data_IF_302727984613
#
_entry.id   IF_302727984613
#
_cell.length_a   1.000
_cell.length_b   1.000
_cell.length_c   1.000
_cell.angle_alpha   90.00
_cell.angle_beta   90.00
_cell.angle_gamma   90.00
#
_symmetry.space_group_name_H-M   'P 1'
#
loop_
_entity.id
_entity.type
_entity.pdbx_description
1 polymer ?
#
# COMPACT_ATOMS: atom_id res chain seq x y z
N UNK A 1 19.97 1.39 -13.39
CA UNK A 1 19.85 1.77 -13.37
C UNK A 1 18.69 1.29 -12.68
N UNK A 2 18.51 1.00 -12.69
CA UNK A 2 17.97 1.03 -12.20
C UNK A 2 16.36 1.00 -12.40
N UNK A 3 15.99 0.40 -13.18
CA UNK A 3 14.45 -0.03 -13.75
C UNK A 3 13.91 -0.73 -12.56
N UNK A 4 14.91 -1.81 -12.99
CA UNK A 4 14.49 -3.33 -12.32
C UNK A 4 14.25 -3.23 -11.10
N UNK A 5 15.21 -2.58 -10.58
CA UNK A 5 15.54 -2.34 -9.71
C UNK A 5 14.58 -1.61 -8.67
N UNK A 6 14.70 -0.74 -9.41
CA UNK A 6 13.59 0.30 -8.84
C UNK A 6 12.19 -0.29 -8.72
N UNK A 7 11.35 -1.13 -9.78
CA UNK A 7 10.32 -2.10 -9.00
C UNK A 7 9.88 -2.48 -8.16
N UNK A 8 11.53 -3.34 -8.16
CA UNK A 8 11.32 -4.33 -6.64
C UNK A 8 11.65 -3.10 -5.62
N UNK A 9 12.08 -2.18 -5.72
CA UNK A 9 12.35 -1.33 -4.42
C UNK A 9 11.25 -0.68 -4.19
N UNK A 10 10.13 -0.75 -4.94
CA UNK A 10 8.86 0.01 -4.95
C UNK A 10 7.92 -0.87 -4.11
N UNK A 11 7.79 -2.19 -4.49
CA UNK A 11 7.37 -2.86 -4.13
C UNK A 11 7.17 -2.73 -3.08
N UNK A 12 8.57 -2.84 -2.26
CA UNK A 12 8.96 -3.78 -0.90
C UNK A 12 8.54 -2.11 0.11
N UNK A 13 8.69 -0.99 -0.78
CA UNK A 13 8.17 0.08 -0.26
C UNK A 13 6.47 -0.20 0.20
N UNK A 14 5.66 -0.23 -0.75
CA UNK A 14 4.95 -0.16 -0.99
C UNK A 14 4.20 -1.40 0.18
N UNK A 15 5.05 -2.13 -0.08
CA UNK A 15 4.01 -2.99 1.09
C UNK A 15 4.34 -2.78 2.49
N UNK A 16 5.45 -2.14 2.82
CA UNK A 16 5.91 -1.62 4.15
C UNK A 16 4.81 -0.45 3.77
N UNK A 17 4.92 0.45 3.84
CA UNK A 17 3.85 1.57 4.01
C UNK A 17 2.24 0.77 3.99
N UNK A 18 1.94 -0.27 3.10
CA UNK A 18 0.62 -0.92 3.83
C UNK A 18 0.41 -1.62 4.76
N UNK A 19 1.84 -2.00 5.11
CA UNK A 19 1.54 -2.84 6.19
C UNK A 19 1.50 -1.68 7.58
N UNK A 20 2.26 -0.52 7.62
CA UNK A 20 2.11 0.05 8.54
C UNK A 20 0.73 0.94 8.89
N UNK A 21 -0.21 1.08 7.95
CA UNK A 21 -1.62 1.43 7.08
C UNK A 21 -2.35 0.33 8.46
N UNK A 22 -1.75 -1.13 7.69
CA UNK A 22 -2.98 -2.12 8.21
C UNK A 22 -3.17 -1.76 9.73
N UNK A 23 -1.88 -1.60 10.17
CA UNK A 23 -1.34 -2.11 11.74
C UNK A 23 -2.10 -0.79 12.11
N UNK A 24 -2.52 0.16 11.40
CA UNK A 24 -3.09 1.37 12.33
C UNK A 24 -4.48 1.58 11.92
N UNK A 25 -4.94 0.97 11.22
CA UNK A 25 -6.71 0.62 10.82
C UNK A 25 -7.49 -0.63 11.80
N UNK A 26 -8.21 0.00 11.91
CA UNK A 26 -8.86 -1.42 13.28
C UNK A 26 -9.76 -1.64 12.48
N UNK A 27 -10.30 -1.15 11.23
CA UNK A 27 -11.32 -1.85 10.72
C UNK A 27 -11.64 -0.58 9.05
N UNK A 28 -11.62 -1.41 8.23
CA UNK A 28 -11.41 -0.61 6.93
C UNK A 28 -10.50 -1.46 6.04
N UNK A 29 -10.09 -0.67 5.49
CA UNK A 29 -9.38 -1.54 4.12
C UNK A 29 -8.03 -0.50 3.35
N UNK A 30 -7.10 -1.61 2.51
CA UNK A 30 -6.30 -1.13 2.01
C UNK A 30 -6.08 -1.61 0.72
N UNK A 31 -5.77 -0.14 -0.62
CA UNK A 31 -5.90 -0.68 -1.63
C UNK A 31 -4.72 -0.44 -2.12
N UNK A 32 -3.89 -0.96 -3.08
CA UNK A 32 -2.70 -0.99 -3.77
C UNK A 32 -2.98 -0.63 -5.16
N UNK A 33 -2.66 -0.07 -5.70
CA UNK A 33 -3.08 0.43 -7.41
C UNK A 33 -1.96 0.13 -7.86
N UNK A 34 -1.91 -0.62 -9.26
CA UNK A 34 -0.59 -1.47 -9.38
C UNK A 34 -0.84 -0.57 -11.02
N UNK A 35 0.08 -0.47 -11.87
CA UNK A 35 0.51 -0.25 -13.15
C UNK A 35 1.77 -0.66 -13.88
N UNK A 36 1.56 -1.76 -14.71
CA UNK A 36 2.55 -2.24 -15.39
C UNK A 36 3.83 -2.60 -14.37
N UNK A 37 3.10 -3.39 -13.28
CA UNK A 37 3.92 -4.09 -12.05
C UNK A 37 4.07 -3.05 -10.89
N UNK A 38 4.13 -1.80 -11.19
CA UNK A 38 4.29 -0.62 -10.40
C UNK A 38 3.37 -0.18 -9.29
N UNK A 39 3.73 -0.08 -8.17
CA UNK A 39 2.41 0.53 -6.85
C UNK A 39 2.67 1.95 -7.67
N UNK A 40 1.85 2.89 -8.17
CA UNK A 40 1.78 3.70 -7.92
C UNK A 40 0.55 4.41 -7.22
N UNK A 41 -0.13 4.06 -6.17
CA UNK A 41 -1.16 4.51 -5.58
C UNK A 41 -1.07 3.38 -4.26
N UNK A 42 -1.67 4.13 -3.05
CA UNK A 42 -2.34 3.23 -1.94
C UNK A 42 -3.05 4.37 -1.48
N UNK A 43 -4.27 3.49 -1.39
CA UNK A 43 -5.34 4.04 -0.90
C UNK A 43 -5.90 3.74 0.85
N UNK A 44 -6.31 4.13 0.99
CA UNK A 44 -6.79 3.28 2.59
C UNK A 44 -8.14 3.98 2.89
N UNK A 45 -8.52 3.50 3.45
CA UNK A 45 -10.33 3.84 4.14
C UNK A 45 -10.67 3.15 5.55
N UNK A 46 -10.71 4.16 6.11
CA UNK A 46 -10.57 3.34 8.05
C UNK A 46 -12.21 3.57 8.34
N UNK A 47 -13.19 3.21 8.75
CA UNK A 47 -14.31 3.08 8.60
C UNK A 47 -14.36 2.75 10.49
N UNK A 48 -15.49 4.10 11.27
CA UNK A 48 -15.54 3.74 12.42
C UNK A 48 -16.75 3.08 12.68
N UNK A 49 -16.63 2.63 13.59
CA UNK A 49 -18.23 1.36 14.05
C UNK A 49 -18.58 1.85 15.06
N UNK A 50 -19.88 2.23 14.78
CA UNK A 50 -20.12 3.28 15.77
C UNK A 50 -21.02 2.23 16.85
N UNK A 51 -20.93 0.92 17.16
CA UNK A 51 -21.53 0.38 17.95
C UNK A 51 -21.47 0.14 18.84
#
# INVERSE_FOLDING_TARGET
MNNPKQTKDNLDEALKEAKKIISEIKYGSVTLVVQDGVVVQIEHQEKKRLK
#
